data_IF_466735213700
#
_entry.id   IF_466735213700
#
_cell.length_a   1.000
_cell.length_b   1.000
_cell.length_c   1.000
_cell.angle_alpha   90.00
_cell.angle_beta   90.00
_cell.angle_gamma   90.00
#
_symmetry.space_group_name_H-M   'P 1'
#
loop_
_entity.id
_entity.type
_entity.pdbx_description
1 polymer ?
#
# COMPACT_ATOMS: atom_id res chain seq x y z
N UNK A 1 -5.32 -10.90 -12.08
CA UNK A 1 -5.63 -9.15 -12.27
C UNK A 1 -4.50 -8.88 -11.27
N UNK A 2 -3.88 -7.91 -11.72
CA UNK A 2 -2.71 -7.44 -10.90
C UNK A 2 -3.44 -6.17 -9.80
N UNK A 3 -3.07 -6.87 -8.49
CA UNK A 3 -3.66 -6.17 -7.66
C UNK A 3 -3.56 -4.67 -6.80
N UNK A 4 -4.54 -3.91 -6.99
CA UNK A 4 -4.54 -2.51 -6.08
C UNK A 4 -5.27 -2.15 -4.98
N UNK A 5 -4.52 -1.66 -4.09
CA UNK A 5 -5.13 -1.75 -2.74
C UNK A 5 -4.68 0.21 -2.24
N UNK A 6 -6.02 1.21 -2.35
CA UNK A 6 -6.46 2.09 -1.98
C UNK A 6 -6.29 2.24 -0.28
N UNK A 7 -4.90 2.97 0.13
CA UNK A 7 -5.27 3.42 1.35
C UNK A 7 -5.27 4.66 1.61
N UNK A 8 -6.39 5.18 2.64
CA UNK A 8 -7.20 6.25 3.10
C UNK A 8 -6.04 7.07 3.93
N UNK A 9 -5.50 8.17 3.59
CA UNK A 9 -4.89 9.22 4.24
C UNK A 9 -5.48 10.07 5.06
N UNK A 10 -5.34 10.29 6.17
CA UNK A 10 -6.89 11.19 6.49
C UNK A 10 -5.83 12.10 7.74
N UNK A 11 -6.10 13.21 8.57
CA UNK A 11 -5.60 14.37 9.33
C UNK A 11 -6.30 13.58 11.06
N UNK A 12 -5.90 12.99 11.78
CA UNK A 12 -6.35 12.77 12.94
C UNK A 12 -6.86 14.25 13.53
N UNK A 13 -6.40 14.98 13.69
CA UNK A 13 -6.35 16.38 13.45
C UNK A 13 -7.10 16.87 12.71
N UNK A 14 -8.71 16.40 12.15
CA UNK A 14 -9.39 16.93 10.96
C UNK A 14 -10.04 18.30 11.56
N UNK A 15 -9.86 18.61 12.21
CA UNK A 15 -10.46 20.40 12.33
C UNK A 15 -9.39 21.16 12.08
N UNK A 16 -8.05 21.30 11.76
CA UNK A 16 -7.13 21.62 10.90
C UNK A 16 -7.19 21.33 9.20
N UNK A 17 -6.86 22.84 8.79
CA UNK A 17 -7.00 22.66 7.53
C UNK A 17 -6.26 21.22 6.44
N UNK A 18 -6.68 21.26 5.28
CA UNK A 18 -6.17 20.15 4.79
C UNK A 18 -4.67 19.95 4.89
N UNK A 19 -4.16 18.92 5.20
CA UNK A 19 -2.73 18.74 5.33
C UNK A 19 -1.96 18.07 3.95
N UNK A 20 -1.68 18.69 2.96
CA UNK A 20 -0.51 18.11 1.90
C UNK A 20 0.49 17.02 2.53
N UNK A 21 0.84 15.85 2.01
CA UNK A 21 1.48 14.98 2.14
C UNK A 21 1.81 14.68 0.92
N UNK A 22 3.56 13.83 1.09
CA UNK A 22 4.00 12.84 -0.35
C UNK A 22 4.37 11.55 0.57
N UNK A 23 4.11 10.92 -0.30
CA UNK A 23 4.06 9.26 0.16
C UNK A 23 5.50 8.77 -0.68
N UNK A 24 5.97 8.01 -0.55
CA UNK A 24 7.49 7.48 -0.83
C UNK A 24 7.56 6.09 -0.86
N UNK A 25 8.35 5.22 -1.23
CA UNK A 25 8.25 4.29 -0.98
C UNK A 25 9.23 2.94 -1.25
N UNK A 26 9.67 2.58 -1.15
CA UNK A 26 11.24 1.74 -1.30
C UNK A 26 11.48 0.66 -2.08
N UNK A 27 10.44 -0.13 -2.19
CA UNK A 27 9.86 -1.16 -3.40
C UNK A 27 9.66 -0.94 -4.75
N UNK A 28 10.31 -1.59 -5.17
CA UNK A 28 10.89 -0.69 -6.93
C UNK A 28 9.54 -2.20 -7.79
N UNK A 29 9.19 -3.30 -6.73
CA UNK A 29 7.87 -4.14 -7.30
C UNK A 29 6.67 -2.93 -7.09
N UNK A 30 6.67 -2.18 -6.12
CA UNK A 30 5.16 -1.48 -6.02
C UNK A 30 5.22 0.14 -6.75
N UNK A 31 4.04 -0.21 -7.51
CA UNK A 31 3.74 1.46 -8.10
C UNK A 31 2.41 2.11 -7.32
N UNK A 32 3.33 3.19 -6.97
CA UNK A 32 2.33 4.47 -6.07
C UNK A 32 2.22 5.21 -7.22
N UNK A 33 0.85 5.33 -7.26
CA UNK A 33 0.07 6.49 -8.48
C UNK A 33 0.05 7.62 -7.76
N UNK A 34 -0.59 7.92 -6.26
CA UNK A 34 -1.00 8.64 -5.52
C UNK A 34 0.31 9.22 -4.89
N UNK A 35 1.68 9.48 -5.03
CA UNK A 35 2.44 9.79 -4.02
C UNK A 35 2.76 11.08 -3.77
N UNK A 36 1.71 11.54 -3.98
CA UNK A 36 1.04 12.90 -3.31
C UNK A 36 -0.60 13.29 -3.18
N UNK A 37 -1.14 14.57 -2.02
CA UNK A 37 -2.11 14.29 -1.86
C UNK A 37 -2.60 15.51 -1.45
N UNK A 38 -3.87 15.93 -0.73
CA UNK A 38 -3.95 16.63 0.35
C UNK A 38 -5.33 15.78 1.41
N UNK A 39 -5.05 15.61 2.46
CA UNK A 39 -6.31 15.47 3.33
C UNK A 39 -7.70 16.08 3.34
N UNK A 40 -8.26 15.47 3.44
CA UNK A 40 -8.68 14.21 3.23
C UNK A 40 -8.12 13.26 1.85
N UNK A 41 -7.38 11.94 1.59
CA UNK A 41 -6.75 11.89 0.46
C UNK A 41 -6.81 10.27 0.15
N UNK A 42 -6.69 10.04 -1.25
CA UNK A 42 -6.80 8.57 -1.08
C UNK A 42 -5.15 8.12 -2.23
N UNK A 43 -4.46 7.43 -1.12
CA UNK A 43 -3.38 7.31 -2.06
C UNK A 43 -3.34 5.18 -2.73
N UNK A 44 -3.54 5.55 -4.16
CA UNK A 44 -3.43 4.40 -4.28
C UNK A 44 -1.76 3.67 -4.78
N UNK A 45 -1.68 2.16 -4.90
CA UNK A 45 -0.77 1.63 -4.60
C UNK A 45 -1.11 -0.01 -5.46
N UNK A 46 -0.58 -0.07 -6.69
CA UNK A 46 -0.20 -1.13 -7.75
C UNK A 46 0.81 -2.25 -7.62
N UNK A 47 0.43 -3.45 -7.44
CA UNK A 47 1.29 -4.31 -8.11
C UNK A 47 2.23 -3.91 -9.63
N UNK A 48 3.67 -3.73 -9.82
CA UNK A 48 4.30 -3.98 -11.42
C UNK A 48 3.65 -4.88 -11.75
N UNK A 49 3.01 -5.31 -12.56
CA UNK A 49 2.73 -6.53 -13.30
C UNK A 49 3.67 -6.90 -14.28
N UNK A 50 3.99 -8.19 -14.06
CA UNK A 50 5.71 -8.89 -14.86
C UNK A 50 6.40 -9.10 -13.76
N UNK A 51 6.67 -8.96 -12.22
CA UNK A 51 7.86 -9.00 -11.60
C UNK A 51 7.80 -9.76 -10.30
N UNK A 52 6.24 -9.46 -9.74
CA UNK A 52 6.14 -10.53 -9.28
C UNK A 52 6.42 -11.72 -9.37
N UNK A 53 7.33 -12.47 -8.98
CA UNK A 53 6.79 -13.89 -8.64
C UNK A 53 5.69 -14.79 -7.39
N UNK A 54 5.65 -15.71 -7.68
CA UNK A 54 4.98 -16.17 -5.88
C UNK A 54 5.51 -15.72 -4.64
N UNK A 55 4.87 -15.28 -4.16
CA UNK A 55 5.43 -15.21 -2.44
C UNK A 55 5.19 -13.70 -2.06
N UNK A 56 5.43 -13.14 -0.62
CA UNK A 56 5.33 -12.96 0.29
C UNK A 56 6.27 -11.51 -0.09
N UNK A 57 5.59 -10.94 -0.01
CA UNK A 57 6.43 -9.15 -0.33
C UNK A 57 6.28 -7.73 0.29
N UNK A 58 7.03 -7.28 0.76
CA UNK A 58 7.05 -6.36 2.16
C UNK A 58 7.82 -4.92 1.31
N UNK A 59 6.32 -4.29 1.97
CA UNK A 59 7.52 -2.89 1.29
C UNK A 59 6.69 -1.34 2.20
N UNK A 60 7.42 -0.72 2.90
CA UNK A 60 7.70 0.09 3.25
C UNK A 60 7.15 1.86 2.57
N UNK A 61 5.87 2.11 3.25
CA UNK A 61 5.56 3.75 2.17
C UNK A 61 5.64 4.70 3.33
N UNK A 62 6.45 5.53 3.18
CA UNK A 62 6.85 6.55 4.34
C UNK A 62 6.21 8.34 3.80
N UNK A 63 4.94 8.27 4.90
CA UNK A 63 4.17 9.33 4.44
C UNK A 63 4.84 10.67 5.04
N UNK A 64 4.99 11.81 4.24
CA UNK A 64 5.99 12.52 4.66
C UNK A 64 5.19 13.87 4.65
N UNK A 65 4.50 14.27 5.49
CA UNK A 65 3.77 15.93 5.70
C UNK A 65 4.16 16.88 5.43
N UNK A 66 4.13 17.85 4.38
CA UNK A 66 4.56 19.35 4.09
C UNK A 66 4.33 20.22 5.95
N UNK A 67 3.67 19.54 6.35
CA UNK A 67 3.97 20.61 7.62
C UNK A 67 4.72 19.77 8.69
N UNK A 68 5.45 20.91 9.21
CA UNK A 68 7.24 20.55 10.20
C UNK A 68 6.97 19.62 11.68
N UNK A 69 5.24 20.32 11.58
CA UNK A 69 4.60 20.17 13.10
C UNK A 69 4.23 18.76 12.85
N UNK A 70 4.36 17.82 11.62
CA UNK A 70 3.80 16.71 11.56
C UNK A 70 4.59 15.74 11.45
N UNK A 71 4.64 15.22 12.73
CA UNK A 71 5.88 13.74 12.05
C UNK A 71 5.35 12.77 11.01
N UNK A 72 6.47 12.58 9.89
CA UNK A 72 6.51 11.12 9.01
C UNK A 72 5.74 10.35 9.67
N UNK A 73 4.73 9.40 8.75
CA UNK A 73 4.64 8.30 9.55
C UNK A 73 5.00 7.45 8.10
N UNK A 74 5.45 6.32 8.77
CA UNK A 74 5.53 4.84 7.59
C UNK A 74 4.81 3.78 8.49
N UNK A 75 4.57 3.31 6.85
CA UNK A 75 3.46 2.02 7.10
C UNK A 75 4.23 1.01 6.28
N UNK A 76 3.99 0.00 6.73
CA UNK A 76 4.38 -1.66 6.70
C UNK A 76 3.17 -2.01 5.47
N UNK A 77 3.14 -2.29 3.71
CA UNK A 77 2.43 -2.63 3.31
C UNK A 77 2.85 -4.18 2.69
N UNK A 78 2.19 -4.83 3.56
CA UNK A 78 2.52 -6.95 2.44
C UNK A 78 1.40 -7.16 1.53
N UNK A 79 2.18 -7.65 0.15
CA UNK A 79 1.52 -8.42 -0.60
C UNK A 79 1.76 -9.52 -0.83
N UNK A 80 0.50 -10.65 -1.04
CA UNK A 80 0.80 -11.92 -1.12
C UNK A 80 0.68 -11.94 -2.93
N UNK A 81 1.66 -12.80 -3.49
CA UNK A 81 1.08 -12.99 -4.59
C UNK A 81 1.28 -14.50 -5.11
N UNK A 82 0.50 -15.25 -5.76
CA UNK A 82 0.90 -16.56 -6.50
C UNK A 82 -0.13 -17.49 -5.06
N UNK A 83 -0.52 -16.76 -4.31
CA UNK A 83 -1.78 -17.97 -3.37
C UNK A 83 -2.38 -18.85 -4.59
N UNK A 84 -2.01 -19.88 -4.97
CA UNK A 84 -3.39 -20.81 -5.27
C UNK A 84 -4.05 -21.33 -4.83
N UNK A 85 -5.92 -20.12 -4.94
CA UNK A 85 -6.94 -20.37 -4.34
C UNK A 85 -7.33 -22.02 -4.21
N UNK A 86 -6.77 -22.75 -4.31
CA UNK A 86 -7.42 -24.13 -5.14
C UNK A 86 -6.36 -25.15 -3.34
N UNK A 87 -7.62 -24.65 -3.06
CA UNK A 87 -8.41 -25.47 -1.49
C UNK A 87 -8.07 -27.00 -2.11
N UNK A 88 -7.27 -27.81 -2.01
CA UNK A 88 -7.34 -29.52 -2.48
C UNK A 88 -8.10 -30.38 -1.20
N UNK A 89 -8.87 -30.66 -0.89
CA UNK A 89 -9.60 -31.69 -0.23
C UNK A 89 -9.00 -32.91 -0.22
N UNK A 90 -8.07 -33.68 0.40
CA UNK A 90 -8.01 -34.78 0.66
C UNK A 90 -8.58 -36.38 0.17
N UNK A 91 -8.69 -36.25 -0.93
CA UNK A 91 -9.29 -38.04 -1.40
C UNK A 91 -9.48 -38.79 -1.32
N UNK A 92 -10.32 -39.19 -0.07
CA UNK A 92 -10.69 -40.47 0.62
C UNK A 92 -10.96 -41.56 -0.49
N UNK A 93 -9.40 -42.15 -0.65
CA UNK A 93 -9.81 -43.86 -1.91
C UNK A 93 -10.38 -44.58 -0.45
N UNK A 94 -11.63 -45.25 -0.86
CA UNK A 94 -12.34 -46.44 -0.70
C UNK A 94 -11.44 -47.48 -1.00
#
# INVERSE_FOLDING_TARGET
VGSSVTLQVSNRNAEDAPLSWQAETDAPWLSVQATSGSTPGGLDVSLVSGEAEAGIYQAQITLIPDDPAVEAVTILVIWVTGLDERLYLPAIEN
#
